data_IF_642280229463
#
_entry.id   IF_642280229463
#
_cell.length_a   1.000
_cell.length_b   1.000
_cell.length_c   1.000
_cell.angle_alpha   90.00
_cell.angle_beta   90.00
_cell.angle_gamma   90.00
#
_symmetry.space_group_name_H-M   'P 1'
#
loop_
_entity.id
_entity.type
_entity.pdbx_description
1 polymer ?
#
# COMPACT_ATOMS: atom_id res chain seq x y z
N UNK A 1 16.07 0.78 15.70
CA UNK A 1 15.86 -0.52 15.91
C UNK A 1 16.11 -1.23 15.41
N UNK A 2 17.28 -2.24 14.52
CA UNK A 2 17.30 -3.25 13.67
C UNK A 2 16.42 -4.43 13.74
N UNK A 3 15.30 -4.16 12.87
CA UNK A 3 14.41 -5.08 12.58
C UNK A 3 15.58 -6.75 12.39
N UNK A 4 15.46 -8.00 12.78
CA UNK A 4 16.29 -9.09 12.86
C UNK A 4 15.37 -9.43 11.35
N UNK A 5 16.75 -9.11 10.27
CA UNK A 5 15.51 -10.28 8.90
C UNK A 5 16.02 -11.56 9.28
N UNK A 6 16.65 -12.60 10.55
CA UNK A 6 16.80 -13.82 10.57
C UNK A 6 16.32 -13.96 12.10
N UNK A 7 15.62 -15.32 12.03
CA UNK A 7 14.83 -15.91 13.08
C UNK A 7 15.52 -16.32 14.12
N UNK A 8 16.00 -16.05 15.05
CA UNK A 8 17.30 -16.53 15.65
C UNK A 8 16.89 -18.12 16.24
N UNK A 9 15.59 -19.02 16.72
CA UNK A 9 15.42 -20.35 16.42
C UNK A 9 14.76 -20.83 14.95
N UNK A 10 14.77 -20.64 14.57
CA UNK A 10 14.61 -21.53 13.05
C UNK A 10 15.40 -21.04 11.95
N UNK A 11 16.36 -19.94 11.91
CA UNK A 11 17.22 -19.28 10.36
C UNK A 11 15.88 -18.98 9.68
N UNK A 12 14.47 -18.74 9.24
CA UNK A 12 14.24 -18.16 8.64
C UNK A 12 14.49 -16.93 8.05
N UNK A 13 14.44 -16.55 7.02
CA UNK A 13 14.78 -15.18 6.29
C UNK A 13 13.66 -14.65 5.94
N UNK A 14 13.13 -13.21 6.85
CA UNK A 14 12.69 -12.54 6.71
C UNK A 14 12.82 -10.95 6.05
N UNK A 15 14.22 -11.29 5.09
CA UNK A 15 14.54 -10.41 4.07
C UNK A 15 13.36 -9.38 3.39
N UNK A 16 12.91 -10.44 2.67
CA UNK A 16 11.91 -10.09 1.17
C UNK A 16 10.76 -9.68 2.25
N UNK A 17 9.51 -10.45 3.49
CA UNK A 17 9.06 -9.76 3.69
C UNK A 17 9.03 -8.44 4.71
N UNK A 18 10.20 -8.58 5.07
CA UNK A 18 10.38 -7.01 5.54
C UNK A 18 10.51 -6.06 4.24
N UNK A 19 11.13 -6.44 3.58
CA UNK A 19 11.52 -5.60 1.90
C UNK A 19 9.92 -5.17 1.41
N UNK A 20 8.90 -6.11 1.08
CA UNK A 20 7.17 -6.39 0.89
C UNK A 20 6.53 -5.03 1.68
N UNK A 21 6.98 -5.24 3.09
CA UNK A 21 5.95 -4.31 3.65
C UNK A 21 6.67 -2.70 3.81
N UNK A 22 8.18 -2.96 3.29
CA UNK A 22 8.42 -1.33 3.62
C UNK A 22 8.09 -0.91 2.26
N UNK A 23 8.10 -1.73 1.26
CA UNK A 23 7.52 -1.11 -0.12
C UNK A 23 6.14 -0.88 -0.60
N UNK A 24 5.18 -1.54 0.71
CA UNK A 24 3.55 -1.33 0.42
C UNK A 24 3.77 -0.19 1.32
N UNK A 25 4.90 0.25 2.09
CA UNK A 25 4.56 1.89 2.82
C UNK A 25 4.54 3.11 2.21
N UNK A 26 5.49 2.92 1.29
CA UNK A 26 5.86 3.53 0.25
C UNK A 26 5.31 4.14 -0.94
N UNK A 27 4.17 2.89 -1.58
CA UNK A 27 3.90 2.72 -2.63
C UNK A 27 1.85 3.56 -1.81
N UNK A 28 2.35 3.11 -0.39
CA UNK A 28 1.14 3.95 0.20
C UNK A 28 0.99 5.17 0.39
N UNK A 29 2.03 5.71 0.76
CA UNK A 29 2.60 6.84 0.79
C UNK A 29 2.31 7.67 -0.58
N UNK A 30 2.99 7.34 -1.05
CA UNK A 30 2.39 8.03 -2.56
C UNK A 30 0.73 7.91 -3.05
N UNK A 31 0.50 6.93 -2.73
CA UNK A 31 -1.58 7.05 -3.09
C UNK A 31 -2.07 8.16 -2.57
N UNK A 32 -1.71 8.37 -0.89
CA UNK A 32 -1.93 9.41 0.12
C UNK A 32 -1.49 10.97 -0.82
N UNK A 33 -0.56 11.16 -1.78
CA UNK A 33 0.44 12.21 -2.06
C UNK A 33 -0.77 12.25 -3.44
N UNK A 34 -0.99 11.25 -4.21
CA UNK A 34 -1.49 11.57 -5.42
C UNK A 34 -2.82 12.11 -4.96
N UNK A 35 -4.04 11.59 -4.31
CA UNK A 35 -4.87 11.43 -3.55
C UNK A 35 -5.01 13.74 -3.15
N UNK A 36 -3.96 14.16 -2.16
CA UNK A 36 -3.82 15.39 -1.71
C UNK A 36 -4.06 15.98 -3.26
N UNK A 37 -3.53 15.54 -4.22
CA UNK A 37 -3.18 16.03 -5.84
C UNK A 37 -4.31 16.35 -6.38
N UNK A 38 -5.61 15.47 -6.08
CA UNK A 38 -6.59 15.18 -7.07
C UNK A 38 -6.20 13.98 -7.63
N UNK A 39 -5.28 13.54 -8.24
CA UNK A 39 -4.92 12.60 -8.97
C UNK A 39 -5.48 10.97 -8.92
N UNK A 40 -6.71 11.02 -8.99
CA UNK A 40 -7.32 10.21 -8.31
C UNK A 40 -6.62 8.85 -8.92
N UNK A 41 -6.20 8.62 -10.66
CA UNK A 41 -5.85 7.37 -11.25
C UNK A 41 -4.47 6.84 -10.83
N UNK A 42 -3.59 7.95 -10.25
CA UNK A 42 -2.34 7.72 -10.15
C UNK A 42 -2.08 7.09 -8.30
N UNK A 43 -3.45 7.58 -7.60
CA UNK A 43 -3.67 7.21 -6.17
C UNK A 43 -4.39 6.15 -6.03
N UNK A 44 -5.22 5.76 -7.25
CA UNK A 44 -5.43 3.91 -7.65
C UNK A 44 -3.79 3.14 -7.67
N UNK A 45 -3.61 3.41 -8.78
CA UNK A 45 -2.36 2.92 -9.29
C UNK A 45 -1.37 2.35 -8.00
N UNK A 46 -0.74 3.29 -7.47
CA UNK A 46 0.02 3.50 -5.97
C UNK A 46 -1.06 2.35 -4.86
N UNK A 47 -2.11 2.67 -5.13
CA UNK A 47 -3.11 1.63 -3.28
C UNK A 47 -3.25 0.66 -4.00
N UNK A 48 -2.53 0.03 -5.00
CA UNK A 48 -3.17 -1.52 -5.74
C UNK A 48 -1.95 -2.05 -5.51
N UNK A 49 -0.76 -1.44 -6.06
CA UNK A 49 0.37 -1.74 -5.70
C UNK A 49 1.05 -1.95 -4.31
N UNK A 50 0.80 -0.84 -3.33
CA UNK A 50 0.69 -1.09 -1.78
C UNK A 50 -0.24 -2.45 -1.60
N UNK A 51 -0.99 -2.71 -1.75
CA UNK A 51 -2.24 -4.06 -1.41
C UNK A 51 -1.79 -4.84 -2.00
N UNK A 52 -1.02 -4.87 -2.79
CA UNK A 52 -0.45 -6.39 -3.46
C UNK A 52 0.48 -6.64 -2.78
N UNK A 53 1.38 -6.23 -2.16
CA UNK A 53 2.13 -6.69 -1.62
C UNK A 53 1.71 -6.27 0.40
N UNK A 54 1.26 -5.69 1.12
CA UNK A 54 0.72 -6.13 2.06
C UNK A 54 -0.49 -4.84 1.93
N UNK A 55 -1.78 -5.88 2.65
CA UNK A 55 -3.17 -5.55 2.84
C UNK A 55 -3.04 -4.82 4.18
N UNK A 56 -3.42 -3.30 4.33
CA UNK A 56 -3.51 -2.71 5.47
C UNK A 56 -4.62 -2.14 5.80
N UNK A 57 -5.31 -1.71 7.21
CA UNK A 57 -6.30 -1.41 7.56
C UNK A 57 -6.80 0.31 6.98
N UNK A 58 -5.70 0.86 6.95
CA UNK A 58 -5.40 2.10 5.93
C UNK A 58 -5.73 1.90 4.49
N UNK A 59 -4.52 0.79 3.99
CA UNK A 59 -5.00 0.60 2.54
C UNK A 59 -6.59 0.11 1.93
N UNK A 60 -7.15 -0.44 2.59
CA UNK A 60 -8.64 -0.57 2.87
C UNK A 60 -9.50 0.26 2.68
N UNK A 61 -9.07 1.23 4.13
CA UNK A 61 -10.03 2.73 3.86
C UNK A 61 -9.89 3.05 2.46
N UNK A 62 -8.64 3.32 2.24
CA UNK A 62 -8.45 4.28 0.76
C UNK A 62 -9.28 3.69 -0.11
N UNK A 63 -9.35 2.24 -0.15
CA UNK A 63 -9.86 1.86 -1.48
C UNK A 63 -11.42 2.00 -1.70
N UNK A 64 -12.03 2.11 -0.20
CA UNK A 64 -13.27 2.38 -0.26
C UNK A 64 -13.65 4.03 -0.60
N UNK A 65 -12.73 4.66 -0.57
CA UNK A 65 -12.62 5.91 -0.67
C UNK A 65 -12.41 6.47 -2.21
N UNK A 66 -12.25 5.94 -3.11
CA UNK A 66 -11.07 5.87 -4.48
C UNK A 66 -12.11 5.11 -5.15
N UNK A 67 -12.54 4.56 -5.21
CA UNK A 67 -13.50 3.19 -5.78
C UNK A 67 -14.32 3.74 -6.45
N UNK A 68 -15.73 4.40 -5.23
CA UNK A 68 -16.61 5.13 -5.37
C UNK A 68 -16.63 6.57 -6.43
N UNK A 69 -15.43 6.75 -6.37
CA UNK A 69 -15.51 8.09 -7.33
C UNK A 69 -15.56 7.90 -8.88
N UNK A 70 -15.73 6.87 -9.61
CA UNK A 70 -15.88 7.09 -10.91
C UNK A 70 -17.26 6.31 -11.11
N UNK A 71 -17.88 5.70 -10.31
CA UNK A 71 -19.43 5.82 -10.42
C UNK A 71 -20.50 6.66 -10.60
N UNK A 72 -19.85 8.21 -10.96
CA UNK A 72 -20.46 9.21 -10.62
C UNK A 72 -20.74 10.26 -11.33
N UNK A 73 -19.85 9.24 -12.72
CA UNK A 73 -20.13 10.53 -13.50
C UNK A 73 -20.84 9.85 -15.33
N UNK A 74 -21.40 8.72 -15.10
CA UNK A 74 -22.42 8.00 -15.92
C UNK A 74 -24.09 8.67 -15.58
N UNK A 75 -24.43 9.94 -15.84
CA UNK A 75 -25.91 10.53 -15.73
C UNK A 75 -25.55 11.58 -17.18
#
# INVERSE_FOLDING_TARGET
MSEQSVCPRCACDFTLALGAQAAARRHLGSALHALAQGEQTSARQSLLKSQSLQRSTLGNYLERLIIPADSATDF
#
